data_IF_848538798396
#
_entry.id   IF_848538798396
#
_cell.length_a   1.000
_cell.length_b   1.000
_cell.length_c   1.000
_cell.angle_alpha   90.00
_cell.angle_beta   90.00
_cell.angle_gamma   90.00
#
_symmetry.space_group_name_H-M   'P 1'
#
loop_
_entity.id
_entity.type
_entity.pdbx_description
1 polymer ?
#
# COMPACT_ATOMS: atom_id res chain seq x y z
N UNK A 1 29.63 -12.99 -25.37
CA UNK A 1 29.39 -11.73 -25.29
C UNK A 1 28.10 -11.28 -24.19
N UNK A 2 28.48 -11.65 -22.99
CA UNK A 2 27.82 -11.35 -22.31
C UNK A 2 27.40 -10.27 -21.36
N UNK A 3 25.82 -9.41 -21.94
CA UNK A 3 25.40 -8.74 -21.35
C UNK A 3 25.82 -8.48 -19.37
N UNK A 4 26.42 -7.48 -18.96
CA UNK A 4 26.24 -7.42 -17.46
C UNK A 4 24.71 -6.58 -17.47
N UNK A 5 24.27 -7.38 -16.53
CA UNK A 5 22.89 -7.12 -15.79
C UNK A 5 23.07 -6.01 -14.90
N UNK A 6 22.87 -4.60 -15.74
CA UNK A 6 23.21 -3.33 -14.57
C UNK A 6 22.24 -3.41 -13.52
N UNK A 7 22.86 -3.91 -12.59
CA UNK A 7 22.78 -4.01 -11.06
C UNK A 7 22.24 -2.39 -10.53
N UNK A 8 21.55 -1.54 -10.87
CA UNK A 8 20.84 -0.72 -9.82
C UNK A 8 21.23 -1.00 -8.43
N UNK A 9 22.12 -0.18 -7.91
CA UNK A 9 21.91 -0.47 -6.22
C UNK A 9 20.84 -0.39 -5.89
N UNK A 10 20.07 -1.39 -5.07
CA UNK A 10 18.71 -1.37 -4.16
C UNK A 10 18.99 -0.24 -3.63
N UNK A 11 18.29 1.00 -3.32
CA UNK A 11 18.22 1.48 -2.07
C UNK A 11 18.29 1.38 -0.65
N UNK A 12 18.86 1.89 0.17
CA UNK A 12 18.69 1.41 1.25
C UNK A 12 17.84 0.98 2.46
N UNK A 13 17.30 0.20 3.16
CA UNK A 13 16.17 -0.20 3.88
C UNK A 13 15.56 1.03 4.42
N UNK A 14 16.36 1.68 4.98
CA UNK A 14 15.44 3.30 5.45
C UNK A 14 14.83 3.94 3.97
N UNK A 15 15.38 4.11 3.09
CA UNK A 15 14.52 4.94 1.76
C UNK A 15 13.46 4.16 0.92
N UNK A 16 14.06 3.08 1.01
CA UNK A 16 12.47 1.72 0.94
C UNK A 16 11.25 1.78 2.15
N UNK A 17 11.55 1.97 3.37
CA UNK A 17 10.50 2.41 3.92
C UNK A 17 9.64 3.60 3.53
N UNK A 18 10.69 4.97 3.21
CA UNK A 18 10.06 6.08 2.85
C UNK A 18 9.45 6.70 1.79
N UNK A 19 9.79 5.51 1.09
CA UNK A 19 9.05 5.58 -0.33
C UNK A 19 7.90 4.74 -0.02
N UNK A 20 8.27 3.48 0.57
CA UNK A 20 6.44 2.70 1.47
C UNK A 20 5.34 3.41 1.69
N UNK A 21 5.70 3.94 2.74
CA UNK A 21 4.79 5.41 3.55
C UNK A 21 4.34 6.15 2.49
N UNK A 22 5.37 6.77 1.62
CA UNK A 22 4.46 7.78 0.90
C UNK A 22 3.05 7.11 0.03
N UNK A 23 3.75 5.98 -0.78
CA UNK A 23 2.85 5.42 -1.34
C UNK A 23 1.57 4.88 -0.46
N UNK A 24 1.67 4.32 0.51
CA UNK A 24 0.37 4.00 1.34
C UNK A 24 -0.11 5.66 1.50
N UNK A 25 0.34 6.75 1.95
CA UNK A 25 -0.28 7.57 1.68
C UNK A 25 -1.09 8.57 0.32
N UNK A 26 -0.43 7.99 -0.84
CA UNK A 26 -0.72 8.32 -2.19
C UNK A 26 -2.14 7.09 -2.33
N UNK A 27 -2.22 5.53 -1.56
CA UNK A 27 -3.52 4.65 -1.29
C UNK A 27 -4.55 5.44 -0.52
N UNK A 28 -4.31 6.24 0.78
CA UNK A 28 -5.04 6.35 1.39
C UNK A 28 -6.29 6.85 1.33
N UNK A 29 -6.15 8.03 0.30
CA UNK A 29 -7.81 8.85 -0.48
C UNK A 29 -8.31 7.64 -1.24
N UNK A 30 -8.11 6.67 -1.63
CA UNK A 30 -8.70 5.82 -2.42
C UNK A 30 -9.67 4.29 -1.27
N UNK A 31 -8.83 4.34 -0.36
CA UNK A 31 -9.42 3.56 0.63
C UNK A 31 -10.39 4.12 1.79
N UNK A 32 -10.11 5.26 1.70
CA UNK A 32 -11.31 6.40 1.98
C UNK A 32 -12.71 6.62 1.07
N UNK A 33 -12.73 6.29 0.16
CA UNK A 33 -13.89 6.30 -0.52
C UNK A 33 -14.58 4.77 -1.30
N UNK A 34 -13.79 3.79 -0.65
CA UNK A 34 -13.90 2.52 -0.74
C UNK A 34 -13.81 1.91 -1.97
N UNK A 35 -12.86 2.92 -2.54
CA UNK A 35 -12.45 2.29 -3.94
C UNK A 35 -11.56 1.27 -3.91
N UNK A 36 -11.47 0.06 -4.60
CA UNK A 36 -10.83 -1.13 -4.84
C UNK A 36 -9.24 -0.57 -5.35
N UNK A 37 -8.54 -1.33 -4.69
CA UNK A 37 -6.65 -1.22 -4.94
C UNK A 37 -6.42 -2.25 -6.14
N UNK A 38 -6.81 -1.93 -7.15
CA UNK A 38 -6.07 -2.56 -8.37
C UNK A 38 -4.55 -2.64 -8.50
N UNK A 39 -3.80 -3.63 -9.13
CA UNK A 39 -2.49 -3.85 -9.77
C UNK A 39 -2.15 -2.51 -10.58
N UNK A 40 -2.75 -1.79 -11.41
CA UNK A 40 -2.66 -0.25 -11.64
C UNK A 40 -2.19 0.76 -10.97
N UNK A 41 -3.17 0.58 -10.15
CA UNK A 41 -3.71 1.70 -9.03
C UNK A 41 -2.46 1.78 -8.14
N UNK A 42 -2.07 0.52 -7.77
CA UNK A 42 -1.36 0.18 -6.60
C UNK A 42 0.27 0.43 -7.38
N UNK A 43 0.29 -0.14 -8.82
CA UNK A 43 1.71 0.72 -9.84
C UNK A 43 2.14 1.88 -9.66
N UNK A 44 1.03 3.00 -9.95
CA UNK A 44 1.25 4.23 -9.96
C UNK A 44 1.52 4.94 -8.75
N UNK A 45 1.11 4.05 -7.81
CA UNK A 45 1.13 4.91 -6.31
C UNK A 45 2.76 4.60 -6.10
N UNK A 46 3.33 3.35 -6.35
CA UNK A 46 4.59 2.49 -6.06
C UNK A 46 5.80 4.16 -6.85
N UNK A 47 5.20 3.86 -8.39
CA UNK A 47 6.22 4.81 -8.89
C UNK A 47 6.05 6.23 -8.96
N UNK A 48 5.00 6.95 -8.41
CA UNK A 48 5.03 8.00 -7.93
C UNK A 48 5.53 8.25 -6.94
N UNK A 49 6.19 7.07 -5.47
CA UNK A 49 6.91 7.04 -4.14
C UNK A 49 8.32 6.73 -4.65
N UNK A 50 8.37 5.93 -5.32
CA UNK A 50 9.87 5.72 -5.57
C UNK A 50 10.74 5.98 -6.77
N UNK A 51 10.31 7.05 -7.40
CA UNK A 51 10.11 7.22 -8.90
C UNK A 51 10.86 6.91 -9.91
N UNK A 52 10.34 5.43 -10.24
CA UNK A 52 10.64 4.56 -11.31
C UNK A 52 9.95 3.12 -11.56
N UNK A 53 10.26 2.63 -12.31
CA UNK A 53 8.91 1.62 -12.65
C UNK A 53 9.48 0.04 -11.58
N UNK A 54 8.85 -1.25 -11.65
CA UNK A 54 8.97 -2.08 -11.46
C UNK A 54 9.24 -3.00 -12.56
N UNK A 55 9.69 -2.68 -13.54
CA UNK A 55 10.75 -2.78 -14.40
C UNK A 55 11.87 -2.40 -14.62
N UNK A 56 12.74 -1.38 -14.17
CA UNK A 56 13.93 -0.65 -13.74
C UNK A 56 14.09 -1.44 -12.52
N UNK A 57 13.63 -2.14 -11.53
CA UNK A 57 14.23 -2.74 -10.45
C UNK A 57 14.05 -2.05 -9.03
N UNK A 58 13.37 -0.44 -9.20
CA UNK A 58 13.46 0.42 -8.30
C UNK A 58 12.81 -0.08 -7.04
N UNK A 59 11.57 -1.03 -7.28
CA UNK A 59 10.82 -1.90 -5.93
C UNK A 59 10.38 -2.95 -6.93
N UNK A 60 9.94 -3.78 -5.52
CA UNK A 60 9.34 -5.35 -6.28
C UNK A 60 7.84 -5.20 -5.27
N UNK A 61 7.47 -6.31 -6.05
CA UNK A 61 5.56 -6.34 -5.20
C UNK A 61 5.50 -6.74 -4.04
N UNK A 62 6.58 -7.36 -3.25
CA UNK A 62 6.52 -7.32 -1.95
C UNK A 62 6.44 -6.08 -1.22
N UNK A 63 7.06 -4.94 -1.64
CA UNK A 63 7.09 -3.89 -1.36
C UNK A 63 5.77 -3.20 -1.62
N UNK A 64 5.35 -3.46 -2.54
CA UNK A 64 3.68 -2.78 -3.08
C UNK A 64 2.73 -2.80 -1.90
N UNK A 65 2.82 -4.60 -1.55
CA UNK A 65 1.91 -4.78 -0.38
C UNK A 65 1.55 -4.19 0.95
N UNK A 66 3.41 -4.45 0.96
CA UNK A 66 3.63 -3.40 2.31
C UNK A 66 3.09 -2.42 2.15
N UNK A 67 3.13 -1.66 1.29
CA UNK A 67 2.47 -0.22 1.43
C UNK A 67 0.78 -0.05 1.11
N UNK A 68 0.54 -1.05 0.80
CA UNK A 68 -1.46 -1.49 1.09
C UNK A 68 -1.41 -2.03 2.42
N UNK A 69 -0.60 -2.88 2.91
CA UNK A 69 -0.82 -2.93 4.66
C UNK A 69 -0.68 -1.72 5.24
N UNK A 70 0.54 -0.60 4.97
CA UNK A 70 0.83 0.60 5.91
C UNK A 70 -0.86 1.54 5.71
N UNK A 71 -1.42 1.49 3.90
CA UNK A 71 -2.40 2.39 3.95
C UNK A 71 -3.80 1.94 4.82
N UNK A 72 -3.76 0.56 5.43
CA UNK A 72 -4.83 0.00 6.07
C UNK A 72 -4.37 0.19 7.15
N UNK A 73 -3.75 0.39 7.73
CA UNK A 73 -3.34 1.23 8.91
C UNK A 73 -3.72 2.56 9.68
N UNK A 74 -3.04 3.25 8.51
CA UNK A 74 -3.56 4.97 8.18
C UNK A 74 -4.58 4.67 8.10
N UNK A 75 -5.67 4.17 7.32
CA UNK A 75 -6.86 4.28 7.60
C UNK A 75 -7.66 4.21 9.14
N UNK A 76 -7.09 2.60 9.63
CA UNK A 76 -7.29 2.60 10.84
C UNK A 76 -7.48 3.54 12.13
N UNK A 77 -5.72 4.11 11.88
CA UNK A 77 -5.31 4.93 12.94
C UNK A 77 -6.40 6.11 12.62
N UNK A 78 -6.86 6.38 11.58
CA UNK A 78 -7.83 7.76 11.24
C UNK A 78 -9.06 7.40 11.60
N UNK A 79 -9.33 6.85 11.55
CA UNK A 79 -10.96 5.79 11.41
C UNK A 79 -11.13 4.75 12.46
N UNK A 80 -10.53 4.46 12.88
CA UNK A 80 -10.63 2.78 13.19
C UNK A 80 -11.87 3.05 14.83
N UNK A 81 -11.66 4.30 15.46
CA UNK A 81 -11.95 4.61 16.91
C UNK A 81 -13.68 4.80 16.50
N UNK A 82 -14.30 5.68 15.29
CA UNK A 82 -15.00 5.73 14.53
C UNK A 82 -15.78 4.37 14.42
N UNK A 83 -15.23 3.81 13.39
CA UNK A 83 -15.78 2.39 12.68
C UNK A 83 -15.94 1.27 14.06
N UNK A 84 -14.93 1.54 14.84
CA UNK A 84 -15.56 0.40 16.28
C UNK A 84 -16.43 1.08 17.53
N UNK A 85 -16.92 1.96 17.28
CA UNK A 85 -18.03 2.94 18.47
C UNK A 85 -19.08 2.66 17.72
N UNK A 86 -19.22 2.51 15.98
CA UNK A 86 -20.89 2.13 14.98
C UNK A 86 -20.79 0.42 15.27
N UNK A 87 -19.92 0.08 15.27
CA UNK A 87 -19.69 -1.25 15.35
C UNK A 87 -20.41 -1.79 16.34
N UNK A 88 -21.31 -2.47 17.21
CA UNK A 88 -21.73 -2.50 18.48
C UNK A 88 -20.95 -3.95 18.70
N UNK A 89 -20.69 -4.55 17.60
CA UNK A 89 -20.61 -6.59 18.02
C UNK A 89 -19.40 -6.69 17.10
N UNK A 90 -18.63 -7.76 18.26
CA UNK A 90 -17.21 -8.34 17.14
C UNK A 90 -17.41 -8.69 15.69
N UNK A 91 -18.80 -9.45 15.29
CA UNK A 91 -19.16 -9.41 14.26
C UNK A 91 -19.30 -8.53 13.36
N UNK A 92 -19.91 -7.10 13.57
CA UNK A 92 -19.74 -6.17 13.15
C UNK A 92 -18.74 -5.46 12.63
N UNK A 93 -17.44 -5.16 13.99
CA UNK A 93 -16.49 -5.26 13.59
C UNK A 93 -15.32 -6.27 12.80
N UNK A 94 -15.47 -7.21 12.18
CA UNK A 94 -14.92 -8.88 11.82
C UNK A 94 -15.29 -8.03 9.87
N UNK A 95 -16.68 -7.77 9.87
CA UNK A 95 -17.29 -7.70 8.76
C UNK A 95 -16.86 -6.63 7.91
N UNK A 96 -16.56 -5.30 8.56
CA UNK A 96 -16.79 -3.91 8.26
C UNK A 96 -14.73 -3.87 8.11
N UNK A 97 -13.78 -4.99 9.09
CA UNK A 97 -12.42 -5.26 8.17
C UNK A 97 -12.26 -5.88 7.30
N UNK A 98 -13.39 -7.02 7.00
CA UNK A 98 -13.31 -7.96 5.76
C UNK A 98 -13.79 -6.99 4.53
N UNK A 99 -14.60 -5.69 4.73
CA UNK A 99 -14.99 -5.02 3.59
C UNK A 99 -14.22 -4.31 3.18
N UNK A 100 -12.66 -3.40 4.16
CA UNK A 100 -11.57 -3.03 3.59
C UNK A 100 -10.78 -3.94 2.92
N UNK A 101 -10.69 -5.42 3.54
CA UNK A 101 -9.49 -5.82 3.10
C UNK A 101 -9.80 -6.77 1.64
N UNK A 102 -11.10 -6.85 1.27
CA UNK A 102 -11.25 -6.63 -0.11
C UNK A 102 -11.38 -5.87 -0.87
N UNK A 103 -11.06 -4.99 -0.28
CA UNK A 103 -10.27 -3.25 -1.74
C UNK A 103 -8.82 -3.68 -1.61
N UNK A 104 -8.19 -4.91 -1.22
CA UNK A 104 -6.84 -4.92 -1.61
C UNK A 104 -6.43 -5.70 -2.36
N UNK A 105 -5.60 -5.41 -3.04
CA UNK A 105 -5.19 -6.44 -4.64
C UNK A 105 -5.02 -8.19 -4.26
#
# INVERSE_FOLDING_TARGET
MTRYSDGTPKPPARFAAGAIFAAAGLLLPRLERGECIDAPKLRSAMEAAFGASDAAGAWHWKQAYDACEAATVLFLRKYGKALFRQAASPAIRLSALSKIAGLMP
#
